data_IF_617434663941
#
_entry.id   IF_617434663941
#
_cell.length_a   1.000
_cell.length_b   1.000
_cell.length_c   1.000
_cell.angle_alpha   90.00
_cell.angle_beta   90.00
_cell.angle_gamma   90.00
#
_symmetry.space_group_name_H-M   'P 1'
#
loop_
_entity.id
_entity.type
_entity.pdbx_description
1 polymer ?
#
# COMPACT_ATOMS: atom_id res chain seq x y z
N UNK A 1 11.01 -0.23 11.36
CA UNK A 1 10.57 -0.94 10.43
C UNK A 1 8.86 -0.46 9.57
N UNK A 2 9.53 -0.10 8.83
CA UNK A 2 8.40 0.88 7.74
C UNK A 2 6.97 0.00 7.91
N UNK A 3 5.60 0.13 7.02
CA UNK A 3 4.42 0.02 7.02
C UNK A 3 4.26 -1.04 5.48
N UNK A 4 4.24 -2.65 6.30
CA UNK A 4 3.95 -3.15 5.54
C UNK A 4 3.25 -2.85 4.74
N UNK A 5 3.35 -2.67 3.06
CA UNK A 5 2.33 -2.52 2.17
C UNK A 5 2.38 -3.94 1.07
N UNK A 6 1.21 -4.80 -0.04
CA UNK A 6 -0.07 -3.75 0.91
C UNK A 6 -0.89 -4.12 1.95
N UNK A 7 -1.65 -2.58 2.06
CA UNK A 7 -2.24 -2.68 3.28
C UNK A 7 -3.14 -4.38 3.71
N UNK A 8 -3.16 -4.83 5.13
CA UNK A 8 -4.30 -5.74 4.99
C UNK A 8 -5.82 -5.19 5.48
N UNK A 9 -6.61 -6.06 4.93
CA UNK A 9 -8.17 -5.41 5.06
C UNK A 9 -8.44 -5.03 6.41
N UNK A 10 -8.62 -5.48 7.43
CA UNK A 10 -8.54 -4.90 8.55
C UNK A 10 -8.51 -3.55 8.79
N UNK A 11 -6.73 -2.88 8.71
CA UNK A 11 -6.17 -2.15 8.19
C UNK A 11 -6.30 -0.96 7.54
N UNK A 12 -7.31 -1.08 5.91
CA UNK A 12 -8.02 -0.65 5.36
C UNK A 12 -9.19 -0.06 5.73
N UNK A 13 -9.29 -0.93 6.16
CA UNK A 13 -11.27 -0.76 6.73
C UNK A 13 -11.26 0.01 7.94
N UNK A 14 -10.39 0.09 9.15
CA UNK A 14 -9.88 0.99 10.23
C UNK A 14 -9.19 2.28 9.63
N UNK A 15 -8.78 2.61 8.35
CA UNK A 15 -8.29 3.96 8.35
C UNK A 15 -9.38 4.59 6.95
N UNK A 16 -10.43 3.96 6.52
CA UNK A 16 -11.63 4.00 6.06
C UNK A 16 -12.50 4.65 7.26
N UNK A 17 -12.84 3.98 8.11
CA UNK A 17 -13.65 4.39 9.29
C UNK A 17 -13.02 5.90 10.05
N UNK A 18 -11.84 5.95 9.93
CA UNK A 18 -11.45 6.94 10.87
C UNK A 18 -11.35 8.13 9.47
N UNK A 19 -11.47 8.07 8.28
CA UNK A 19 -11.27 9.09 7.59
C UNK A 19 -12.62 9.38 7.00
N UNK A 20 -13.80 8.51 7.13
CA UNK A 20 -15.16 8.97 7.41
C UNK A 20 -15.51 9.79 8.89
N UNK A 21 -14.65 9.60 9.59
CA UNK A 21 -15.11 10.32 11.04
C UNK A 21 -15.97 9.51 11.78
N UNK A 22 -16.23 8.35 11.57
CA UNK A 22 -17.02 7.75 12.43
C UNK A 22 -16.47 7.43 13.77
N UNK A 23 -16.90 6.69 14.58
CA UNK A 23 -16.38 6.36 15.88
C UNK A 23 -15.85 5.81 16.14
N UNK A 24 -14.36 5.28 17.17
CA UNK A 24 -13.57 4.73 16.72
C UNK A 24 -13.35 4.35 18.20
N UNK A 25 -13.32 2.97 18.46
CA UNK A 25 -12.51 2.59 20.15
C UNK A 25 -11.25 2.72 20.29
N UNK A 26 -10.72 2.89 21.39
CA UNK A 26 -9.48 3.43 22.30
C UNK A 26 -8.57 2.35 21.58
N UNK A 27 -8.77 1.34 21.15
CA UNK A 27 -7.70 0.31 20.75
C UNK A 27 -7.80 0.47 19.36
N UNK A 28 -8.54 1.07 18.33
CA UNK A 28 -8.85 1.45 16.75
C UNK A 28 -7.64 2.61 17.04
N UNK A 29 -8.18 3.33 17.77
CA UNK A 29 -6.91 4.53 17.95
C UNK A 29 -5.41 4.49 18.19
N UNK A 30 -5.32 3.47 18.90
CA UNK A 30 -4.02 2.99 19.60
C UNK A 30 -2.95 2.29 18.22
N UNK A 31 -4.03 2.06 17.67
CA UNK A 31 -3.34 0.73 16.31
C UNK A 31 -3.30 1.81 15.02
N UNK A 32 -4.36 2.82 15.17
CA UNK A 32 -4.03 3.95 13.67
C UNK A 32 -2.53 4.89 14.37
N UNK A 33 -2.65 5.21 15.53
CA UNK A 33 -1.04 5.84 15.90
C UNK A 33 -0.23 5.05 15.38
N UNK A 34 0.12 3.78 16.23
CA UNK A 34 1.18 2.84 15.61
C UNK A 34 1.05 2.95 14.03
N UNK A 35 0.11 2.96 12.89
CA UNK A 35 0.40 3.05 11.93
C UNK A 35 0.61 4.20 11.37
N UNK A 36 0.53 5.29 11.32
CA UNK A 36 0.81 6.55 11.60
C UNK A 36 2.48 6.59 11.62
N UNK A 37 2.65 6.17 12.80
CA UNK A 37 4.39 6.09 13.62
C UNK A 37 5.40 5.56 11.74
N UNK A 38 4.44 4.63 11.38
CA UNK A 38 5.44 3.31 10.59
C UNK A 38 5.68 3.75 9.37
N UNK A 39 4.27 4.90 9.19
CA UNK A 39 3.77 5.70 7.71
C UNK A 39 4.89 6.48 7.64
N UNK A 40 5.45 7.09 8.42
CA UNK A 40 6.61 8.36 8.73
C UNK A 40 7.80 7.97 8.40
N UNK A 41 8.17 6.51 8.99
CA UNK A 41 9.73 5.48 8.67
C UNK A 41 9.11 5.04 7.04
N UNK A 42 8.26 5.21 6.21
CA UNK A 42 8.11 4.82 5.23
C UNK A 42 7.98 5.94 4.02
N UNK A 43 8.68 5.43 2.81
CA UNK A 43 8.86 6.67 1.60
C UNK A 43 7.88 6.36 0.41
N UNK A 44 6.63 6.67 0.91
CA UNK A 44 5.39 7.03 0.09
C UNK A 44 5.70 7.17 -1.29
N UNK A 45 7.07 8.36 -1.67
CA UNK A 45 7.15 8.55 -3.25
C UNK A 45 7.80 7.39 -3.77
N UNK A 46 8.68 7.02 -3.70
CA UNK A 46 9.76 5.51 -3.78
C UNK A 46 8.79 4.71 -3.94
N UNK A 47 7.86 3.98 -3.26
CA UNK A 47 6.46 3.16 -2.97
C UNK A 47 5.92 3.65 -4.31
N UNK A 48 5.32 4.45 -4.81
CA UNK A 48 4.43 5.16 -5.16
C UNK A 48 5.06 5.10 -7.26
N UNK A 49 6.28 5.25 -6.87
CA UNK A 49 7.43 5.15 -8.16
C UNK A 49 7.39 3.81 -8.84
N UNK A 50 7.68 2.67 -7.77
CA UNK A 50 8.20 1.62 -7.81
C UNK A 50 6.54 0.32 -8.29
N UNK A 51 5.71 0.97 -7.77
CA UNK A 51 4.45 0.61 -8.23
C UNK A 51 3.62 1.06 -9.63
N UNK A 52 4.40 2.56 -10.49
CA UNK A 52 4.34 2.97 -11.75
C UNK A 52 5.02 2.10 -12.49
N UNK A 53 6.25 1.81 -12.21
CA UNK A 53 7.36 1.12 -13.05
C UNK A 53 6.69 -0.44 -12.98
N UNK A 54 6.51 -1.28 -12.14
CA UNK A 54 5.63 -2.83 -11.77
C UNK A 54 4.50 -2.86 -12.47
N UNK A 55 3.38 -1.61 -12.30
CA UNK A 55 2.44 -1.63 -13.82
C UNK A 55 3.11 -1.53 -15.12
N UNK A 56 3.78 -0.84 -15.40
CA UNK A 56 4.37 -0.56 -17.03
C UNK A 56 5.06 -1.50 -16.91
N UNK A 57 5.55 -2.36 -16.27
CA UNK A 57 6.65 -3.66 -16.48
C UNK A 57 5.60 -4.70 -16.92
N UNK A 58 4.41 -5.00 -15.64
CA UNK A 58 3.22 -6.13 -15.80
C UNK A 58 2.67 -5.61 -17.71
N UNK A 59 2.64 -4.05 -17.97
CA UNK A 59 1.72 -4.49 -19.05
C UNK A 59 2.39 -4.13 -20.60
N UNK A 60 3.96 -4.37 -19.86
CA UNK A 60 4.83 -5.17 -21.38
C UNK A 60 4.40 -6.19 -21.51
N UNK A 61 4.43 -6.92 -23.05
CA UNK A 61 4.38 -8.45 -23.10
C UNK A 61 5.75 -8.63 -23.06
N UNK A 62 5.84 -10.43 -22.48
CA UNK A 62 7.26 -10.73 -22.55
C UNK A 62 7.35 -10.77 -24.09
N UNK A 63 8.46 -10.04 -24.63
CA UNK A 63 9.14 -11.02 -25.57
C UNK A 63 9.20 -12.18 -26.03
N UNK A 64 8.37 -13.62 -25.89
CA UNK A 64 9.22 -14.41 -26.28
C UNK A 64 9.62 -14.19 -27.96
N UNK A 65 10.86 -14.35 -27.81
CA UNK A 65 11.70 -14.38 -28.90
C UNK A 65 10.54 -15.72 -30.20
N UNK A 66 10.28 -14.96 -31.28
CA UNK A 66 9.79 -15.18 -32.09
C UNK A 66 10.12 -16.82 -32.55
N UNK A 67 8.43 -17.19 -32.32
CA UNK A 67 8.76 -18.80 -32.96
C UNK A 67 8.59 -18.32 -34.21
N UNK A 68 9.91 -19.22 -34.62
CA UNK A 68 10.38 -19.40 -35.87
C UNK A 68 9.37 -19.83 -36.88
N UNK A 69 10.16 -18.76 -38.30
CA UNK A 69 9.79 -19.20 -39.44
C UNK A 69 10.54 -18.34 -40.45
#
# INVERSE_FOLDING_TARGET
MGLKLPLGQRTRELIKKYLAGEPLEPKEHMTLYKIRRKLAETDLELIEADLKLLKAFQARPFRTKAASS
#
